data_IF_480714485128
#
_entry.id   IF_480714485128
#
_cell.length_a   1.000
_cell.length_b   1.000
_cell.length_c   1.000
_cell.angle_alpha   90.00
_cell.angle_beta   90.00
_cell.angle_gamma   90.00
#
_symmetry.space_group_name_H-M   'P 1'
#
loop_
_entity.id
_entity.type
_entity.pdbx_description
1 polymer ?
#
# COMPACT_ATOMS: atom_id res chain seq x y z
N UNK A 1 18.67 17.03 6.57
CA UNK A 1 17.15 16.25 6.76
C UNK A 1 16.13 15.68 5.89
N UNK A 2 16.09 16.64 4.63
CA UNK A 2 15.81 16.54 3.23
C UNK A 2 15.58 14.97 2.76
N UNK A 3 17.32 14.67 2.78
CA UNK A 3 17.29 13.45 1.84
C UNK A 3 16.73 12.20 2.40
N UNK A 4 16.22 12.26 4.16
CA UNK A 4 15.57 11.07 3.85
C UNK A 4 14.07 10.76 4.02
N UNK A 5 13.55 11.81 3.72
CA UNK A 5 11.61 12.08 3.45
C UNK A 5 11.73 12.07 1.93
N UNK A 6 12.85 12.51 1.15
CA UNK A 6 12.45 12.12 -0.13
C UNK A 6 13.06 10.37 -0.45
N UNK A 7 13.73 9.50 0.30
CA UNK A 7 13.72 8.01 0.34
C UNK A 7 12.13 7.48 1.20
N UNK A 8 11.96 7.88 1.71
CA UNK A 8 10.67 7.69 2.60
C UNK A 8 9.36 7.48 1.30
N UNK A 9 9.63 8.86 0.74
CA UNK A 9 8.25 8.74 0.34
C UNK A 9 8.48 8.05 -1.35
N UNK A 10 9.71 8.18 -2.23
CA UNK A 10 10.01 7.11 -2.91
C UNK A 10 9.20 5.25 -2.97
N UNK A 11 10.29 5.07 -1.45
CA UNK A 11 9.75 3.21 -1.57
C UNK A 11 7.94 3.44 -0.44
N UNK A 12 7.58 4.45 -0.81
CA UNK A 12 6.35 4.14 -0.67
C UNK A 12 5.49 4.15 -1.98
N UNK A 13 5.78 5.27 -2.98
CA UNK A 13 5.50 5.28 -3.99
C UNK A 13 5.86 3.99 -5.07
N UNK A 14 6.82 2.87 -4.78
CA UNK A 14 7.29 2.17 -5.57
C UNK A 14 6.34 0.66 -4.97
N UNK A 15 5.60 1.35 -4.27
CA UNK A 15 4.83 -0.41 -3.44
C UNK A 15 3.51 0.11 -4.21
N UNK A 16 3.25 1.28 -4.09
CA UNK A 16 1.97 1.47 -5.30
C UNK A 16 2.12 0.92 -6.23
N UNK A 17 3.07 1.41 -7.20
CA UNK A 17 3.30 1.41 -8.58
C UNK A 17 3.33 -0.13 -8.33
N UNK A 18 3.62 -1.50 -7.95
CA UNK A 18 4.12 -2.54 -7.69
C UNK A 18 2.79 -3.36 -8.15
N UNK A 19 1.86 -2.78 -6.82
CA UNK A 19 0.69 -3.16 -6.33
C UNK A 19 -0.39 -2.74 -8.05
N UNK A 20 -0.30 -1.77 -8.42
CA UNK A 20 -0.77 -1.51 -9.98
C UNK A 20 -0.66 -2.84 -10.68
N UNK A 21 1.00 -2.95 -10.85
CA UNK A 21 1.45 -3.86 -12.07
C UNK A 21 0.97 -5.35 -11.97
N UNK A 22 -0.04 -5.83 -12.89
CA UNK A 22 -0.58 -7.06 -12.93
C UNK A 22 0.17 -8.09 -13.39
N UNK A 23 1.82 -7.86 -14.02
CA UNK A 23 2.23 -8.84 -14.25
C UNK A 23 3.23 -8.32 -13.11
N UNK A 24 3.53 -8.45 -12.00
CA UNK A 24 4.02 -7.91 -10.95
C UNK A 24 4.18 -9.71 -10.39
N UNK A 25 5.27 -10.18 -10.67
CA UNK A 25 6.00 -11.43 -10.29
C UNK A 25 5.90 -12.01 -8.59
N UNK A 26 5.68 -12.94 -8.28
CA UNK A 26 5.44 -13.41 -6.76
C UNK A 26 6.96 -12.94 -5.91
N UNK A 27 7.95 -13.03 -6.93
CA UNK A 27 9.08 -12.36 -6.68
C UNK A 27 9.60 -10.74 -5.99
N UNK A 28 8.98 -10.25 -7.17
CA UNK A 28 8.82 -8.62 -6.91
C UNK A 28 7.96 -8.26 -5.51
N UNK A 29 6.85 -9.20 -5.53
CA UNK A 29 5.80 -8.58 -4.48
C UNK A 29 7.04 -8.94 -3.39
N UNK A 30 7.46 -10.29 -3.14
CA UNK A 30 7.97 -10.99 -2.29
C UNK A 30 9.55 -9.92 -1.87
N UNK A 31 10.25 -9.19 -2.94
CA UNK A 31 11.30 -8.10 -2.59
C UNK A 31 10.74 -7.21 -2.11
N UNK A 32 9.58 -6.77 -2.48
CA UNK A 32 8.96 -5.70 -1.56
C UNK A 32 8.57 -6.36 0.04
N UNK A 33 8.27 -7.42 0.37
CA UNK A 33 7.84 -7.74 1.59
C UNK A 33 9.26 -7.91 2.50
N UNK A 34 10.40 -8.10 1.81
CA UNK A 34 11.39 -8.19 2.55
C UNK A 34 12.24 -6.86 3.11
N UNK A 35 11.54 -5.59 2.72
CA UNK A 35 11.70 -4.05 3.13
C UNK A 35 10.14 -3.40 3.95
N UNK A 36 9.76 -4.62 4.28
CA UNK A 36 8.30 -4.30 4.73
C UNK A 36 8.42 -5.50 6.13
N UNK A 37 8.46 -5.01 7.54
CA UNK A 37 8.79 -5.67 8.92
C UNK A 37 7.11 -6.00 9.16
N UNK A 38 6.67 -6.89 8.23
CA UNK A 38 5.09 -7.55 8.29
C UNK A 38 4.79 -8.06 9.92
N UNK A 39 5.70 -8.52 10.86
CA UNK A 39 5.99 -8.71 12.41
C UNK A 39 5.32 -7.19 13.20
N UNK A 40 6.49 -6.25 12.88
CA UNK A 40 5.91 -5.32 13.37
C UNK A 40 4.55 -4.26 13.30
N UNK A 41 4.39 -4.63 11.72
CA UNK A 41 3.12 -4.07 11.36
C UNK A 41 1.66 -4.26 12.07
N UNK A 42 1.34 -3.57 13.10
CA UNK A 42 0.04 -3.45 13.71
C UNK A 42 -0.86 -3.54 12.28
N UNK A 43 -1.92 -5.25 12.53
CA UNK A 43 -2.65 -5.35 11.47
C UNK A 43 -3.61 -4.73 11.68
N UNK A 44 -4.20 -3.30 11.10
CA UNK A 44 -5.40 -2.63 11.96
C UNK A 44 -6.61 -3.38 11.33
N UNK A 45 -6.76 -4.32 12.43
CA UNK A 45 -8.17 -5.34 12.00
C UNK A 45 -9.33 -5.08 11.68
N UNK A 46 -9.43 -3.70 11.51
CA UNK A 46 -11.15 -3.06 11.69
C UNK A 46 -11.14 -1.78 10.77
N UNK A 47 -10.61 -1.95 9.07
CA UNK A 47 -10.76 -0.54 8.37
C UNK A 47 -12.13 -1.32 7.83
N UNK A 48 -12.98 -0.49 7.43
CA UNK A 48 -14.78 -0.97 7.22
C UNK A 48 -14.03 -0.52 5.60
N UNK A 49 -13.28 -0.51 4.82
CA UNK A 49 -12.90 -0.53 3.18
C UNK A 49 -13.10 -1.99 2.56
N UNK A 50 -14.01 -1.70 1.54
CA UNK A 50 -14.36 -2.54 0.52
C UNK A 50 -13.10 -3.32 0.04
N UNK A 51 -12.41 -2.49 -0.48
CA UNK A 51 -10.89 -3.16 -0.53
C UNK A 51 -9.93 -2.80 0.24
N UNK A 52 -9.57 -3.79 0.96
CA UNK A 52 -8.31 -3.74 1.69
C UNK A 52 -6.86 -3.47 1.19
N UNK A 53 -5.99 -3.05 1.92
CA UNK A 53 -4.16 -3.25 1.08
C UNK A 53 -4.21 -4.70 1.18
N UNK A 54 -3.95 -5.29 2.99
CA UNK A 54 -4.41 -6.53 2.95
C UNK A 54 -4.95 -7.51 1.85
N UNK A 55 -5.82 -7.53 1.95
CA UNK A 55 -6.56 -8.34 0.66
C UNK A 55 -6.50 -8.55 -1.08
N UNK A 56 -5.52 -6.95 -1.41
CA UNK A 56 -4.80 -6.77 -2.48
C UNK A 56 -3.17 -8.04 -1.98
N UNK A 57 -2.48 -7.83 -1.06
CA UNK A 57 -1.96 -8.59 -1.32
C UNK A 57 -1.57 -10.39 -1.29
N UNK A 58 -2.67 -10.79 -0.10
CA UNK A 58 -3.30 -11.85 -0.55
C UNK A 58 -3.95 -11.80 -1.91
N UNK A 59 -4.16 -11.52 -3.09
CA UNK A 59 -4.84 -11.92 -4.47
C UNK A 59 -5.99 -12.01 -4.28
N UNK A 60 -6.72 -11.56 -3.05
CA UNK A 60 -8.40 -11.33 -3.06
C UNK A 60 -8.72 -10.74 -4.43
N UNK A 61 -8.17 -9.98 -4.50
CA UNK A 61 -8.64 -8.67 -5.74
C UNK A 61 -7.87 -8.97 -6.99
N UNK A 62 -8.33 -8.49 -8.02
CA UNK A 62 -8.10 -8.89 -9.17
C UNK A 62 -8.12 -7.51 -10.06
N UNK A 63 -7.10 -7.22 -10.91
CA UNK A 63 -7.53 -5.96 -11.94
C UNK A 63 -7.29 -4.55 -10.78
N UNK A 64 -6.13 -4.59 -10.18
CA UNK A 64 -6.47 -3.15 -9.01
C UNK A 64 -5.83 -2.01 -9.59
N UNK A 65 -6.30 -1.49 -9.58
CA UNK A 65 -5.96 0.33 -10.16
C UNK A 65 -5.85 0.79 -9.03
N UNK A 66 -4.86 1.68 -8.65
CA UNK A 66 -5.10 2.96 -7.94
C UNK A 66 -5.25 4.07 -8.58
N UNK A 67 -5.95 5.24 -8.50
CA UNK A 67 -6.24 6.20 -8.73
C UNK A 67 -6.50 7.85 -7.72
N UNK A 68 -6.03 8.58 -8.51
CA UNK A 68 -5.78 9.80 -7.53
C UNK A 68 -5.33 9.93 -6.36
N UNK A 69 -3.67 9.33 -6.54
CA UNK A 69 -2.99 8.94 -5.55
C UNK A 69 -2.16 10.26 -4.72
N UNK A 70 -2.56 10.71 -3.61
CA UNK A 70 -1.71 11.73 -3.14
C UNK A 70 -0.35 11.26 -2.11
N UNK A 71 0.22 11.67 -2.27
CA UNK A 71 1.67 11.28 -1.14
C UNK A 71 2.33 12.34 0.05
N UNK A 72 1.81 12.43 0.75
CA UNK A 72 1.83 13.31 2.18
C UNK A 72 2.59 13.07 3.37
N UNK A 73 4.05 13.77 3.44
CA UNK A 73 5.12 13.42 4.59
C UNK A 73 3.84 14.15 5.69
N UNK A 74 3.75 13.26 6.99
CA UNK A 74 3.09 13.61 7.85
C UNK A 74 3.69 13.40 9.17
N UNK A 75 4.72 14.12 9.22
CA UNK A 75 5.65 14.46 10.31
C UNK A 75 6.99 13.47 10.24
N UNK A 76 8.30 13.23 10.96
CA UNK A 76 9.06 12.18 10.77
C UNK A 76 8.72 11.23 10.54
N UNK A 77 9.45 10.52 9.44
CA UNK A 77 9.08 9.21 9.03
C UNK A 77 7.41 8.22 8.93
N UNK A 78 6.55 9.65 8.41
CA UNK A 78 5.65 8.65 8.39
C UNK A 78 5.11 9.32 7.12
N UNK A 79 4.54 8.61 6.12
CA UNK A 79 4.20 8.96 4.82
C UNK A 79 2.52 8.58 4.83
N UNK A 80 1.47 9.65 4.85
CA UNK A 80 0.06 9.28 4.15
C UNK A 80 0.03 9.39 2.63
N UNK A 81 -0.83 8.19 2.58
CA UNK A 81 -1.00 7.90 0.97
C UNK A 81 -3.12 7.79 0.79
N UNK A 82 -3.28 9.08 0.22
CA UNK A 82 -4.59 8.85 0.05
C UNK A 82 -5.06 8.51 -1.55
N UNK A 83 -6.27 8.10 -2.42
CA UNK A 83 -6.64 8.09 -3.24
C UNK A 83 -8.16 6.79 -3.57
N UNK A 84 -8.26 6.30 -4.82
CA UNK A 84 -9.30 5.60 -5.10
C UNK A 84 -8.60 4.26 -5.56
N UNK A 85 -9.26 3.16 -4.56
CA UNK A 85 -8.44 2.26 -5.44
C UNK A 85 -9.88 1.27 -5.88
N UNK A 86 -9.71 1.31 -7.23
CA UNK A 86 -10.89 -0.18 -7.95
C UNK A 86 -10.45 -1.65 -8.38
N UNK A 87 -10.86 -2.48 -7.98
CA UNK A 87 -10.35 -4.07 -8.02
C UNK A 87 -12.25 -4.78 -8.34
N UNK A 88 -11.79 -5.71 -8.67
CA UNK A 88 -13.16 -7.22 -8.63
C UNK A 88 -12.39 -8.44 -8.06
N UNK A 89 -13.28 -8.93 -7.46
CA UNK A 89 -13.51 -10.50 -7.02
C UNK A 89 -13.35 -11.10 -8.12
N UNK A 90 -12.77 -12.13 -8.11
CA UNK A 90 -12.41 -13.31 -9.33
C UNK A 90 -14.20 -13.83 -9.27
N UNK A 91 -15.27 -13.92 -8.24
CA UNK A 91 -16.70 -14.61 -8.47
C UNK A 91 -17.33 -13.33 -8.79
N UNK A 92 -16.89 -12.05 -8.96
CA UNK A 92 -17.99 -10.67 -9.03
C UNK A 92 -17.76 -10.19 -10.44
N UNK A 93 -18.81 -10.15 -10.99
CA UNK A 93 -18.73 -9.43 -12.96
C UNK A 93 -18.17 -7.60 -12.80
N UNK A 94 -18.51 -7.05 -11.72
CA UNK A 94 -18.46 -5.69 -11.44
C UNK A 94 -17.39 -5.22 -10.96
N UNK A 95 -17.21 -3.94 -11.10
CA UNK A 95 -15.46 -3.73 -10.71
C UNK A 95 -16.28 -2.33 -9.34
N UNK A 96 -15.77 -3.18 -7.93
CA UNK A 96 -15.59 -1.60 -7.30
C UNK A 96 -14.92 -0.85 -6.60
N UNK A 97 -15.63 0.05 -6.34
CA UNK A 97 -14.22 0.99 -5.64
C UNK A 97 -14.09 1.58 -4.15
N UNK A 98 -12.92 2.02 -3.28
CA UNK A 98 -13.12 2.40 -2.23
C UNK A 98 -12.13 3.66 -2.16
N UNK A 99 -12.43 4.56 -1.48
CA UNK A 99 -11.84 5.85 -1.10
C UNK A 99 -11.16 5.38 -0.05
N UNK A 100 -9.44 5.60 -0.34
CA UNK A 100 -8.95 4.96 0.98
C UNK A 100 -7.96 6.23 1.67
N UNK A 101 -7.37 5.81 2.58
CA UNK A 101 -6.29 6.31 3.41
C UNK A 101 -5.33 5.75 4.18
N UNK A 102 -4.19 5.26 4.06
CA UNK A 102 -3.04 4.63 4.23
C UNK A 102 -1.95 5.47 5.36
N UNK A 103 -1.50 5.47 6.28
CA UNK A 103 -0.90 6.04 6.88
C UNK A 103 0.58 4.70 7.02
N UNK A 104 1.51 5.34 6.61
CA UNK A 104 2.96 4.33 6.96
C UNK A 104 3.90 4.99 7.74
N UNK A 105 4.43 4.21 8.64
CA UNK A 105 5.50 4.77 9.33
C UNK A 105 6.89 3.96 9.06
N UNK A 106 8.12 4.48 8.92
CA UNK A 106 8.96 4.27 8.08
C UNK A 106 10.50 4.38 9.51
N UNK A 107 11.33 3.59 9.35
CA UNK A 107 12.33 3.70 10.12
C UNK A 107 13.81 3.37 9.44
N UNK A 108 14.44 4.08 9.50
CA UNK A 108 15.78 4.07 8.12
C UNK A 108 15.45 3.04 6.84
N UNK A 109 14.93 3.85 6.25
CA UNK A 109 14.63 3.41 5.00
C UNK A 109 13.79 2.23 4.94
N UNK A 110 13.09 1.22 6.07
CA UNK A 110 12.43 0.89 6.09
C UNK A 110 10.88 0.41 6.38
N UNK A 111 9.43 -0.20 6.21
CA UNK A 111 8.36 0.56 6.49
C UNK A 111 8.39 -0.64 8.30
N UNK A 112 8.09 0.17 9.17
CA UNK A 112 7.66 -0.97 10.14
C UNK A 112 6.20 -0.70 10.74
N UNK A 113 5.33 -0.03 10.00
CA UNK A 113 3.84 -0.10 10.72
C UNK A 113 3.31 0.62 9.35
N UNK A 114 1.70 0.16 9.34
CA UNK A 114 0.51 0.41 8.28
C UNK A 114 0.05 0.66 9.29
N UNK A 115 -1.27 1.73 8.78
CA UNK A 115 -2.31 1.85 9.32
C UNK A 115 -3.27 2.07 8.01
N UNK A 116 -4.65 1.65 7.56
CA UNK A 116 -5.83 1.61 6.73
C UNK A 116 -7.01 2.13 7.57
#
# INVERSE_FOLDING_TARGET
MQGQENIDQDLVKKLYEILQNKNATANEIAALTNSIDWDEIESVKNSNYNITLSGIIKNEWQSILFKDLNFQVSGKNKVLVTGIVKGRKASECEYIYTIFKHSWSLKQGKIIGFLE
#
